data_IF_411898507331
#
_entry.id   IF_411898507331
#
_cell.length_a   1.000
_cell.length_b   1.000
_cell.length_c   1.000
_cell.angle_alpha   90.00
_cell.angle_beta   90.00
_cell.angle_gamma   90.00
#
_symmetry.space_group_name_H-M   'P 1'
#
loop_
_entity.id
_entity.type
_entity.pdbx_description
1 polymer ?
#
# COMPACT_ATOMS: atom_id res chain seq x y z
N UNK A 1 -54.86 54.09 53.93
CA UNK A 1 -54.67 55.57 53.48
C UNK A 1 -53.29 55.43 52.56
N UNK A 2 -53.74 56.52 51.26
CA UNK A 2 -53.12 56.88 50.33
C UNK A 2 -51.62 56.17 49.53
N UNK A 3 -52.61 55.42 47.78
CA UNK A 3 -53.03 56.15 47.01
C UNK A 3 -51.24 55.93 46.00
N UNK A 4 -51.30 55.44 45.33
CA UNK A 4 -51.20 56.30 43.69
C UNK A 4 -50.59 54.73 42.96
N UNK A 5 -50.82 54.69 41.79
CA UNK A 5 -51.44 54.93 40.82
C UNK A 5 -50.10 55.27 39.65
N UNK A 6 -50.16 55.22 38.52
CA UNK A 6 -49.08 55.51 37.35
C UNK A 6 -48.13 54.86 37.17
N UNK A 7 -47.73 53.95 35.61
CA UNK A 7 -48.47 54.41 34.52
C UNK A 7 -47.46 53.43 33.33
N UNK A 8 -48.37 52.48 32.69
CA UNK A 8 -48.48 51.88 31.31
C UNK A 8 -46.69 52.62 30.50
N UNK A 9 -45.61 52.30 30.14
CA UNK A 9 -45.52 52.74 28.96
C UNK A 9 -45.07 51.32 28.11
N UNK A 10 -45.67 51.08 26.79
CA UNK A 10 -45.55 50.07 26.26
C UNK A 10 -44.38 50.40 25.08
N UNK A 11 -43.43 49.70 25.06
CA UNK A 11 -42.16 49.91 23.95
C UNK A 11 -41.81 48.30 23.69
N UNK A 12 -42.79 48.68 22.53
CA UNK A 12 -42.21 47.54 21.30
C UNK A 12 -41.73 47.60 20.83
N UNK A 13 -40.67 46.99 20.95
CA UNK A 13 -39.13 47.02 20.14
C UNK A 13 -39.08 45.68 18.86
N UNK A 14 -39.80 45.77 18.18
CA UNK A 14 -39.26 44.75 17.03
C UNK A 14 -37.75 44.71 16.94
N UNK A 15 -37.52 43.79 17.45
CA UNK A 15 -36.05 43.22 16.55
C UNK A 15 -36.49 42.10 15.71
N UNK A 16 -36.10 42.55 14.67
CA UNK A 16 -35.76 41.90 13.34
C UNK A 16 -34.25 41.22 13.47
N UNK A 17 -34.23 39.59 13.87
CA UNK A 17 -33.40 39.16 14.16
C UNK A 17 -33.30 38.73 12.72
N UNK A 18 -32.00 39.16 12.09
CA UNK A 18 -31.37 38.80 11.39
C UNK A 18 -30.48 37.38 11.33
N UNK A 19 -31.34 36.57 11.47
CA UNK A 19 -30.84 35.05 11.23
C UNK A 19 -29.13 34.87 10.16
N UNK A 20 -28.37 35.36 10.18
CA UNK A 20 -27.45 35.24 9.67
C UNK A 20 -26.74 34.13 9.95
N UNK A 21 -27.24 32.94 9.25
CA UNK A 21 -27.21 31.53 8.67
C UNK A 21 -25.49 31.63 8.45
N UNK A 22 -24.58 31.49 9.88
CA UNK A 22 -23.51 30.73 9.35
C UNK A 22 -23.60 29.65 8.44
N UNK A 23 -23.59 29.76 7.09
CA UNK A 23 -23.22 28.49 6.21
C UNK A 23 -21.65 28.28 6.24
N UNK A 24 -21.36 28.06 7.45
CA UNK A 24 -20.02 27.23 7.26
C UNK A 24 -19.81 27.09 5.48
N UNK A 25 -19.26 28.47 5.15
CA UNK A 25 -18.48 27.59 3.18
C UNK A 25 -16.91 27.28 3.92
N UNK A 26 -17.92 25.50 3.95
CA UNK A 26 -16.33 24.34 3.66
C UNK A 26 -15.39 25.19 3.20
N UNK A 27 -14.41 25.75 3.79
CA UNK A 27 -13.58 25.75 3.00
C UNK A 27 -12.76 24.60 2.12
N UNK A 28 -12.71 24.38 0.91
CA UNK A 28 -12.87 23.33 0.30
C UNK A 28 -11.45 22.88 0.32
N UNK A 29 -11.42 21.75 1.47
CA UNK A 29 -9.97 21.31 1.72
C UNK A 29 -9.02 20.66 0.67
N UNK A 30 -8.11 20.90 0.55
CA UNK A 30 -6.82 21.21 -0.86
C UNK A 30 -6.12 20.20 -0.57
N UNK A 31 -5.58 19.93 1.08
CA UNK A 31 -4.78 18.74 1.47
C UNK A 31 -4.88 17.19 1.09
N UNK A 32 -4.45 16.77 0.49
CA UNK A 32 -4.35 14.93 -0.12
C UNK A 32 -3.66 14.41 0.96
N UNK A 33 -4.18 13.65 2.07
CA UNK A 33 -3.12 12.65 3.06
C UNK A 33 -3.12 11.56 2.35
N UNK A 34 -1.70 10.90 2.30
CA UNK A 34 -1.84 9.78 1.83
C UNK A 34 -0.31 8.47 2.94
N UNK A 35 -1.06 7.93 3.00
CA UNK A 35 -0.45 6.65 4.16
C UNK A 35 0.46 5.83 3.16
N UNK A 36 1.68 5.80 3.12
CA UNK A 36 2.56 4.88 2.20
C UNK A 36 3.73 4.41 3.07
N UNK A 37 4.39 3.10 2.37
CA UNK A 37 5.72 2.97 3.10
C UNK A 37 6.55 3.72 2.34
N UNK A 38 7.89 3.52 2.94
CA UNK A 38 8.37 4.49 3.09
C UNK A 38 9.85 4.61 1.59
N UNK A 39 9.83 3.60 1.05
CA UNK A 39 10.48 2.68 -0.31
C UNK A 39 10.06 2.30 -1.48
N UNK A 40 9.28 2.29 -2.54
CA UNK A 40 9.32 3.71 -3.30
C UNK A 40 8.47 4.10 -3.17
N UNK A 41 6.86 3.96 -2.64
CA UNK A 41 6.32 5.33 -2.29
C UNK A 41 6.14 6.44 -1.85
N UNK A 42 6.38 6.32 -1.14
CA UNK A 42 6.58 7.83 -0.56
C UNK A 42 7.95 8.79 -1.12
N UNK A 43 8.74 8.03 -1.54
CA UNK A 43 9.93 8.78 -2.76
C UNK A 43 9.10 9.08 -3.90
N UNK A 44 8.03 8.61 -4.57
CA UNK A 44 7.46 8.72 -6.05
C UNK A 44 6.49 10.12 -5.68
N UNK A 45 5.95 9.73 -4.56
CA UNK A 45 4.88 10.29 -3.58
C UNK A 45 5.30 12.16 -3.61
N UNK A 46 6.78 11.97 -2.85
CA UNK A 46 7.31 13.39 -3.13
C UNK A 46 7.49 13.82 -4.11
N UNK A 47 7.62 12.81 -5.32
CA UNK A 47 7.66 13.96 -6.58
C UNK A 47 6.23 14.26 -7.49
N UNK A 48 5.48 13.93 -7.02
CA UNK A 48 4.16 14.19 -6.99
C UNK A 48 3.57 15.26 -6.56
N UNK A 49 4.48 15.76 -5.24
CA UNK A 49 3.97 16.90 -4.34
C UNK A 49 3.80 18.44 -5.49
N UNK A 50 4.97 18.20 -6.23
CA UNK A 50 5.12 20.04 -7.05
C UNK A 50 3.79 19.66 -8.34
N UNK A 51 3.64 18.63 -8.69
CA UNK A 51 2.36 18.17 -10.15
C UNK A 51 0.94 18.60 -9.18
N UNK A 52 0.95 18.01 -7.88
CA UNK A 52 -0.03 18.56 -7.34
C UNK A 52 -0.22 19.78 -6.56
N UNK A 53 1.06 20.43 -6.52
CA UNK A 53 0.60 21.99 -6.18
C UNK A 53 -0.12 22.80 -7.55
N UNK A 54 0.38 22.67 -8.42
CA UNK A 54 0.22 23.16 -9.57
C UNK A 54 -1.73 23.19 -9.79
N UNK A 55 -2.18 22.34 -9.34
CA UNK A 55 -3.43 22.12 -9.41
C UNK A 55 -4.24 22.57 -8.27
N UNK A 56 -3.25 23.16 -7.06
CA UNK A 56 -3.89 24.03 -6.20
C UNK A 56 -3.96 22.48 -4.70
N UNK A 57 -3.32 21.66 -5.19
CA UNK A 57 -3.65 20.79 -3.54
C UNK A 57 -2.47 20.73 -2.74
N UNK A 58 -2.54 20.52 -1.59
CA UNK A 58 -1.37 20.41 -0.74
C UNK A 58 -1.43 19.06 -0.90
N UNK A 59 -0.04 18.08 -0.60
CA UNK A 59 0.20 16.22 -0.61
C UNK A 59 1.09 16.56 1.07
N UNK A 60 0.48 15.54 1.61
CA UNK A 60 0.88 15.53 2.95
C UNK A 60 0.82 14.07 3.26
N UNK A 61 2.40 13.11 3.01
CA UNK A 61 2.27 12.22 3.00
C UNK A 61 2.42 11.39 4.45
N UNK A 62 3.05 10.32 4.85
CA UNK A 62 2.66 9.46 6.23
C UNK A 62 3.12 8.71 5.94
N UNK A 63 4.85 7.94 6.77
CA UNK A 63 5.17 6.56 6.07
C UNK A 63 4.73 5.81 7.27
N UNK A 64 4.56 4.69 7.20
CA UNK A 64 4.34 3.35 8.17
C UNK A 64 5.12 2.01 7.16
N UNK A 65 5.29 1.63 8.52
CA UNK A 65 6.66 0.64 8.44
C UNK A 65 5.91 -0.76 8.47
N UNK A 66 4.80 -1.09 8.51
CA UNK A 66 3.84 -2.28 8.23
C UNK A 66 2.63 -2.33 6.78
N UNK A 67 2.03 -3.42 6.61
CA UNK A 67 0.64 -3.17 5.61
C UNK A 67 -0.31 -3.21 6.01
N UNK A 68 -0.47 -3.19 7.72
CA UNK A 68 -1.85 -2.79 8.14
C UNK A 68 -2.58 -1.47 8.35
N UNK A 69 -1.99 -0.92 9.23
CA UNK A 69 -1.88 0.58 9.69
C UNK A 69 -2.20 1.55 7.64
N UNK A 70 -1.84 1.32 7.08
CA UNK A 70 -2.07 2.39 6.22
C UNK A 70 -3.57 1.95 5.52
N UNK A 71 -4.22 0.61 6.09
CA UNK A 71 -5.63 0.44 5.48
C UNK A 71 -6.13 0.72 6.29
N UNK A 72 -6.17 0.83 7.90
CA UNK A 72 -6.86 0.93 8.88
C UNK A 72 -7.20 2.80 9.22
N UNK A 73 -5.91 3.64 8.89
CA UNK A 73 -6.01 5.11 8.73
C UNK A 73 -7.45 5.81 7.82
N UNK A 74 -7.37 5.18 6.40
CA UNK A 74 -8.00 5.23 5.11
C UNK A 74 -9.15 4.75 5.53
N UNK A 75 -9.51 3.71 5.85
CA UNK A 75 -11.17 3.04 6.27
C UNK A 75 -11.38 4.01 7.33
N UNK A 76 -10.88 4.14 8.85
CA UNK A 76 -11.25 5.27 9.44
C UNK A 76 -11.33 6.59 9.20
N UNK A 77 -10.80 7.39 7.80
CA UNK A 77 -11.56 8.71 7.06
C UNK A 77 -10.34 9.77 7.58
N UNK A 78 -8.73 9.36 8.84
CA UNK A 78 -8.47 10.38 8.71
C UNK A 78 -7.01 10.63 7.74
N UNK A 79 -7.23 9.91 6.55
CA UNK A 79 -6.21 10.17 5.96
C UNK A 79 -7.06 9.49 4.14
N UNK A 80 -6.84 10.92 3.05
CA UNK A 80 -7.70 10.52 1.81
C UNK A 80 -7.05 8.87 1.27
N UNK A 81 -6.26 8.30 1.15
CA UNK A 81 -5.48 7.22 0.17
C UNK A 81 -4.77 7.00 1.06
N UNK A 82 -3.80 5.62 0.46
CA UNK A 82 -2.86 4.81 0.95
C UNK A 82 -2.11 4.52 -0.65
N UNK A 83 -1.50 4.66 -0.37
CA UNK A 83 -0.59 3.35 -1.61
C UNK A 83 0.68 2.98 -0.91
N UNK A 84 1.10 1.70 -0.94
CA UNK A 84 1.87 0.46 -0.60
C UNK A 84 1.36 -0.72 -0.83
N UNK A 85 0.16 -1.02 -1.41
CA UNK A 85 -0.50 -2.50 -2.03
C UNK A 85 -1.04 -2.65 -3.18
N UNK A 86 -0.82 -3.75 -3.12
CA UNK A 86 -1.41 -4.73 -4.56
C UNK A 86 -2.87 -4.71 -4.34
N UNK A 87 -3.46 -4.96 -5.52
CA UNK A 87 -4.78 -5.28 -5.63
C UNK A 87 -5.42 -6.42 -4.69
N UNK A 88 -4.65 -7.61 -4.69
CA UNK A 88 -5.02 -8.89 -3.83
C UNK A 88 -4.55 -9.01 -2.63
N UNK A 89 -3.57 -8.27 -2.34
CA UNK A 89 -3.67 -7.94 -0.86
C UNK A 89 -4.68 -6.80 -0.08
N UNK A 90 -5.64 -5.95 -1.09
CA UNK A 90 -6.53 -5.08 -0.62
C UNK A 90 -7.85 -6.08 -0.63
N UNK A 91 -8.19 -7.05 -1.31
CA UNK A 91 -9.39 -7.28 -1.38
C UNK A 91 -9.20 -8.76 0.05
N UNK A 92 -7.89 -8.96 0.10
CA UNK A 92 -7.79 -10.22 1.13
C UNK A 92 -7.94 -9.35 2.61
N UNK A 93 -7.27 -8.18 2.66
CA UNK A 93 -7.74 -7.42 4.08
C UNK A 93 -8.99 -6.62 4.06
N UNK A 94 -9.63 -6.65 2.96
CA UNK A 94 -10.89 -6.17 3.32
C UNK A 94 -11.50 -7.55 3.51
N UNK A 95 -11.52 -8.37 3.17
CA UNK A 95 -12.30 -9.60 3.67
C UNK A 95 -12.25 -10.02 5.19
N UNK A 96 -10.92 -10.29 5.68
CA UNK A 96 -10.00 -10.69 6.62
C UNK A 96 -10.60 -9.29 7.64
N UNK A 97 -10.63 -8.07 7.77
CA UNK A 97 -11.26 -6.95 8.47
C UNK A 97 -12.04 -6.26 8.09
N UNK A 98 -13.01 -6.57 7.15
CA UNK A 98 -14.35 -6.00 7.60
C UNK A 98 -14.51 -4.49 6.83
N UNK A 99 -13.32 -4.29 5.79
CA UNK A 99 -13.02 -2.68 5.40
C UNK A 99 -13.61 -2.88 4.63
N UNK A 100 -13.55 -1.53 3.78
CA UNK A 100 -14.46 -1.00 2.75
C UNK A 100 -13.62 -0.01 1.89
N UNK A 101 -12.57 -0.58 1.32
CA UNK A 101 -11.46 0.45 0.57
C UNK A 101 -11.60 -0.46 -1.01
N UNK A 102 -11.15 0.77 -1.83
CA UNK A 102 -11.47 0.55 -3.12
C UNK A 102 -10.23 0.72 -3.86
N UNK A 103 -9.63 0.05 -5.46
CA UNK A 103 -8.61 0.21 -6.05
C UNK A 103 -8.98 2.10 -6.93
N UNK A 104 -8.29 2.62 -6.43
CA UNK A 104 -8.46 4.05 -7.11
C UNK A 104 -7.82 4.15 -8.74
N UNK A 105 -6.57 3.62 -8.58
CA UNK A 105 -5.68 3.30 -9.70
C UNK A 105 -4.21 1.88 -9.69
N UNK A 106 -4.09 1.68 -10.37
CA UNK A 106 -2.64 1.04 -10.60
C UNK A 106 -1.45 2.14 -10.67
N UNK A 107 -0.44 2.10 -10.17
CA UNK A 107 0.83 2.77 -10.90
C UNK A 107 2.10 2.42 -11.09
N UNK A 108 2.31 1.22 -10.05
CA UNK A 108 3.56 0.61 -10.34
C UNK A 108 3.78 -0.90 -10.11
N UNK A 109 4.57 -2.00 -10.39
CA UNK A 109 4.78 -3.15 -9.97
C UNK A 109 6.49 -2.89 -9.43
N UNK A 110 6.71 -4.32 -8.38
CA UNK A 110 8.01 -4.49 -7.93
C UNK A 110 7.88 -5.62 -7.76
N UNK A 111 8.88 -6.00 -8.83
CA UNK A 111 9.37 -7.44 -8.77
C UNK A 111 9.22 -8.47 -7.22
N UNK A 112 8.50 -9.24 -6.84
CA UNK A 112 9.30 -9.78 -5.69
C UNK A 112 10.41 -11.23 -5.85
N UNK A 113 11.18 -11.62 -4.95
CA UNK A 113 12.32 -12.28 -5.25
C UNK A 113 12.87 -12.57 -3.88
N UNK A 114 13.54 -13.94 -4.21
CA UNK A 114 14.23 -14.85 -3.26
C UNK A 114 15.73 -14.15 -2.96
N UNK A 115 15.64 -14.15 -1.80
CA UNK A 115 16.79 -12.80 -1.21
C UNK A 115 17.96 -14.01 -0.66
N UNK A 116 19.48 -13.86 -0.55
CA UNK A 116 20.52 -14.33 0.42
C UNK A 116 20.69 -14.18 1.83
N UNK A 117 20.35 -15.34 2.56
CA UNK A 117 20.79 -15.28 4.37
C UNK A 117 21.72 -16.16 4.69
N UNK A 118 21.83 -17.02 5.16
CA UNK A 118 23.27 -17.44 5.48
C UNK A 118 23.59 -18.11 4.29
N UNK A 119 22.67 -18.54 3.34
CA UNK A 119 23.28 -18.90 2.14
C UNK A 119 22.60 -18.29 0.45
N UNK A 120 24.09 -18.16 0.08
CA UNK A 120 24.49 -17.33 -1.21
C UNK A 120 24.33 -17.93 -2.24
N UNK A 121 24.07 -19.39 -2.70
CA UNK A 121 23.68 -19.95 -3.64
C UNK A 121 22.69 -20.95 -3.45
N UNK A 122 22.00 -21.23 -4.51
CA UNK A 122 20.79 -22.27 -4.87
C UNK A 122 21.14 -23.84 -4.87
N UNK A 123 22.35 -23.79 -4.88
CA UNK A 123 23.07 -25.06 -4.73
C UNK A 123 22.74 -25.58 -3.31
N UNK A 124 22.84 -25.13 -2.73
CA UNK A 124 22.55 -25.34 -0.98
C UNK A 124 21.20 -25.37 -0.75
N UNK A 125 20.18 -25.46 -1.38
CA UNK A 125 19.13 -25.05 -1.45
C UNK A 125 18.13 -26.45 -0.10
N UNK A 126 19.16 -27.64 -0.32
CA UNK A 126 18.60 -29.14 -0.05
C UNK A 126 18.56 -28.80 1.73
N UNK A 127 16.94 -29.23 2.61
CA UNK A 127 17.19 -29.04 3.73
C UNK A 127 17.21 -27.10 4.18
N UNK A 128 16.85 -26.41 3.39
CA UNK A 128 16.79 -24.93 3.69
C UNK A 128 16.21 -24.58 4.20
N UNK A 129 15.99 -23.44 4.93
CA UNK A 129 15.19 -22.47 6.02
C UNK A 129 14.82 -21.23 4.84
N UNK A 130 13.64 -21.21 4.99
CA UNK A 130 13.39 -20.27 3.79
C UNK A 130 12.15 -19.30 4.80
N UNK A 131 12.54 -18.00 5.43
CA UNK A 131 11.72 -16.96 5.47
C UNK A 131 10.79 -16.44 4.21
N UNK A 132 9.64 -16.59 4.49
CA UNK A 132 8.41 -16.01 3.71
C UNK A 132 7.14 -15.18 4.46
N UNK A 133 6.17 -14.38 3.78
CA UNK A 133 5.73 -13.53 4.47
C UNK A 133 4.62 -14.72 4.85
N UNK A 134 3.63 -13.94 5.77
CA UNK A 134 2.78 -14.86 6.71
C UNK A 134 1.16 -14.02 6.31
N UNK A 135 1.08 -13.18 6.00
CA UNK A 135 -0.11 -12.84 4.85
C UNK A 135 -0.78 -13.37 3.71
N UNK A 136 -1.46 -13.96 3.54
CA UNK A 136 -2.56 -14.55 2.68
C UNK A 136 -2.15 -14.60 1.53
N UNK A 137 -1.91 -13.46 1.09
CA UNK A 137 -1.67 -13.45 -0.71
C UNK A 137 -0.06 -13.24 -0.65
N UNK A 138 1.04 -12.61 0.08
CA UNK A 138 2.51 -12.66 -0.30
C UNK A 138 2.68 -14.02 0.43
N UNK A 139 2.41 -15.16 1.10
CA UNK A 139 2.85 -16.15 1.37
C UNK A 139 2.31 -16.89 -0.04
N UNK A 140 1.30 -17.17 -0.23
CA UNK A 140 0.81 -17.65 -1.56
C UNK A 140 2.11 -17.30 -2.85
N UNK A 141 1.98 -16.22 -3.10
CA UNK A 141 3.22 -15.61 -4.30
C UNK A 141 4.37 -16.38 -3.85
N UNK A 142 4.87 -16.27 -2.45
CA UNK A 142 6.46 -16.88 -2.36
C UNK A 142 6.45 -17.94 -2.81
N UNK A 143 5.23 -19.00 -2.16
CA UNK A 143 5.02 -20.41 -2.69
C UNK A 143 5.46 -20.31 -4.55
N UNK A 144 4.34 -19.84 -4.87
CA UNK A 144 4.10 -19.98 -6.23
C UNK A 144 5.55 -19.64 -7.09
N UNK A 145 6.10 -18.29 -6.82
CA UNK A 145 7.36 -18.15 -7.08
C UNK A 145 8.64 -19.73 -7.14
N UNK A 146 8.97 -20.00 -5.95
CA UNK A 146 9.05 -21.02 -5.70
C UNK A 146 8.87 -22.64 -6.22
N UNK A 147 7.35 -22.58 -6.43
CA UNK A 147 7.49 -23.73 -7.65
C UNK A 147 7.42 -23.17 -9.26
N UNK A 148 7.53 -21.80 -9.46
CA UNK A 148 7.41 -21.63 -10.75
C UNK A 148 9.26 -21.87 -11.33
N UNK A 149 9.83 -22.16 -9.90
CA UNK A 149 11.21 -22.15 -10.29
C UNK A 149 11.25 -23.76 -10.33
N UNK A 150 10.87 -24.29 -9.81
CA UNK A 150 10.97 -26.14 -10.00
C UNK A 150 11.48 -26.43 -8.13
N UNK A 151 11.24 -25.64 -7.72
CA UNK A 151 11.72 -26.05 -5.78
C UNK A 151 11.01 -26.43 -5.00
N UNK A 152 9.32 -26.50 -5.48
CA UNK A 152 8.30 -26.79 -4.81
C UNK A 152 7.02 -27.12 -5.65
N UNK A 153 6.33 -28.34 -5.22
CA UNK A 153 4.99 -28.18 -5.85
C UNK A 153 3.52 -27.46 -5.12
N UNK A 154 2.86 -27.00 -5.64
CA UNK A 154 1.61 -26.67 -4.85
C UNK A 154 0.74 -27.35 -5.19
N UNK A 155 -0.64 -27.40 -4.49
CA UNK A 155 -1.84 -27.97 -4.89
C UNK A 155 -2.62 -26.88 -6.38
N UNK A 156 -2.88 -28.26 -7.04
CA UNK A 156 -3.63 -27.61 -8.09
C UNK A 156 -4.80 -26.40 -7.58
N UNK A 157 -5.30 -25.44 -8.24
CA UNK A 157 -6.24 -24.62 -7.77
C UNK A 157 -6.34 -23.76 -6.51
N UNK A 158 -5.13 -23.96 -5.51
CA UNK A 158 -4.55 -22.94 -4.23
C UNK A 158 -4.51 -21.95 -4.86
N UNK A 159 -3.97 -21.67 -5.80
CA UNK A 159 -4.12 -19.69 -6.51
C UNK A 159 -3.25 -18.90 -4.99
N UNK A 160 -4.01 -17.85 -5.41
CA UNK A 160 -3.34 -17.02 -4.63
C UNK A 160 -3.33 -16.65 -3.07
N UNK A 161 -4.21 -17.92 -2.62
CA UNK A 161 -4.37 -18.50 -1.35
C UNK A 161 -3.42 -19.59 -0.66
N UNK A 162 -3.06 -20.09 -1.76
CA UNK A 162 -2.00 -21.36 -1.07
C UNK A 162 -1.21 -20.92 -0.04
N UNK A 163 -1.30 -22.37 0.75
CA UNK A 163 -0.17 -21.86 2.60
C UNK A 163 0.56 -23.09 2.06
N UNK A 164 1.21 -23.26 2.86
CA UNK A 164 2.37 -24.32 3.31
C UNK A 164 1.65 -25.78 3.50
N UNK A 165 0.54 -25.70 3.86
CA UNK A 165 -0.20 -26.57 4.25
C UNK A 165 -0.70 -27.62 2.35
N UNK A 166 -0.59 -26.24 1.62
CA UNK A 166 -0.78 -26.93 0.07
C UNK A 166 0.25 -27.51 -0.81
N UNK A 167 1.56 -27.72 -0.25
CA UNK A 167 2.62 -28.17 -0.31
C UNK A 167 2.45 -29.55 -1.10
N UNK A 168 2.53 -30.19 -2.13
CA UNK A 168 2.02 -31.29 -2.50
C UNK A 168 3.38 -32.01 -2.78
N UNK A 169 4.45 -31.67 -2.98
CA UNK A 169 5.96 -31.68 -3.32
C UNK A 169 7.19 -30.64 -2.49
N UNK A 170 7.63 -31.43 -1.78
CA UNK A 170 8.86 -30.88 -1.61
C UNK A 170 10.16 -31.16 -1.83
N UNK A 171 10.59 -31.92 -2.51
CA UNK A 171 11.82 -32.45 -2.89
C UNK A 171 13.20 -32.39 -1.85
N UNK A 172 13.35 -30.76 -1.67
CA UNK A 172 14.38 -30.76 -1.21
C UNK A 172 14.39 -30.26 -0.07
N UNK A 173 13.12 -30.57 0.64
CA UNK A 173 12.71 -30.47 1.94
C UNK A 173 13.39 -29.29 2.94
N UNK A 174 12.84 -28.17 2.09
CA UNK A 174 12.72 -26.83 2.51
C UNK A 174 12.15 -26.76 3.48
N UNK A 175 12.16 -25.96 4.63
CA UNK A 175 11.47 -26.00 6.02
C UNK A 175 11.35 -23.99 5.84
N UNK A 176 9.63 -23.84 5.69
CA UNK A 176 9.07 -22.79 5.93
C UNK A 176 8.95 -21.84 7.55
N UNK A 177 9.13 -20.48 7.13
CA UNK A 177 9.26 -19.58 8.69
C UNK A 177 8.52 -18.28 7.98
N UNK A 178 7.37 -18.52 8.84
CA UNK A 178 5.89 -17.28 8.18
C UNK A 178 6.46 -16.33 9.56
N UNK A 179 6.55 -15.51 8.76
CA UNK A 179 6.72 -14.25 9.36
C UNK A 179 6.05 -12.52 8.84
N UNK A 180 5.78 -11.61 9.89
CA UNK A 180 5.43 -10.58 9.13
C UNK A 180 6.69 -10.30 7.66
N UNK A 181 5.88 -9.61 6.73
CA UNK A 181 6.89 -9.22 5.62
C UNK A 181 8.11 -8.31 5.90
N UNK A 182 7.57 -7.39 7.15
CA UNK A 182 8.25 -6.32 7.30
C UNK A 182 9.54 -6.48 8.36
N UNK A 183 9.69 -7.80 8.90
CA UNK A 183 10.26 -8.37 9.74
C UNK A 183 11.12 -9.49 9.18
N UNK A 184 11.29 -10.28 7.77
CA UNK A 184 11.62 -10.41 7.04
C UNK A 184 13.52 -10.28 6.94
N UNK A 185 13.89 -8.55 6.03
CA UNK A 185 15.00 -8.17 5.62
C UNK A 185 16.14 -8.62 7.14
N UNK A 186 15.52 -8.55 8.39
CA UNK A 186 16.15 -8.80 9.76
C UNK A 186 16.64 -9.96 10.14
N UNK A 187 16.07 -10.71 9.86
CA UNK A 187 15.32 -12.32 9.87
C UNK A 187 16.94 -13.33 8.71
N UNK A 188 17.14 -12.51 7.62
CA UNK A 188 18.01 -12.80 6.88
C UNK A 188 19.59 -13.71 7.12
N UNK A 189 20.25 -13.10 8.49
CA UNK A 189 21.10 -13.50 9.22
C UNK A 189 20.76 -14.66 9.63
N UNK A 190 19.72 -15.39 10.38
CA UNK A 190 19.48 -16.76 11.08
C UNK A 190 18.44 -17.50 9.73
N UNK A 191 18.34 -17.25 8.62
CA UNK A 191 17.68 -18.30 7.67
C UNK A 191 18.60 -18.58 6.61
N UNK A 192 18.23 -19.44 5.71
CA UNK A 192 19.29 -19.61 4.47
C UNK A 192 18.78 -18.61 3.69
N UNK A 193 17.58 -18.26 3.54
CA UNK A 193 17.28 -17.71 2.64
C UNK A 193 16.02 -16.74 2.82
N UNK A 194 15.69 -15.63 2.05
CA UNK A 194 13.96 -15.01 2.23
C UNK A 194 13.35 -14.18 1.67
N UNK A 195 11.91 -14.41 1.07
CA UNK A 195 11.30 -13.95 0.49
C UNK A 195 10.97 -12.91 0.52
N UNK A 196 11.13 -11.50 0.15
CA UNK A 196 11.12 -10.38 0.24
C UNK A 196 10.00 -9.54 -0.82
N UNK A 197 9.32 -8.38 -0.28
CA UNK A 197 8.23 -7.75 -1.45
C UNK A 197 9.39 -6.76 -1.48
N UNK A 198 9.36 -5.98 -2.57
CA UNK A 198 9.96 -4.83 -3.19
C UNK A 198 10.54 -3.99 -2.40
N UNK A 199 10.07 -3.17 -1.93
CA UNK A 199 9.57 -1.94 -0.93
C UNK A 199 10.45 -2.58 0.29
N UNK A 200 10.45 -3.53 0.99
CA UNK A 200 10.98 -4.05 2.09
C UNK A 200 12.36 -4.35 1.98
N UNK A 201 13.10 -5.06 0.42
CA UNK A 201 14.62 -5.32 -0.30
C UNK A 201 14.27 -4.30 -0.22
N UNK A 202 14.24 -2.72 -1.01
CA UNK A 202 14.81 -1.42 -1.13
C UNK A 202 15.04 -1.25 0.07
N UNK A 203 14.25 -1.27 1.49
CA UNK A 203 14.59 -0.52 2.38
C UNK A 203 15.77 -1.11 3.39
N UNK A 204 15.96 -2.33 2.85
CA UNK A 204 17.15 -3.02 3.32
C UNK A 204 18.59 -3.04 2.90
N UNK A 205 18.21 -2.12 1.98
CA UNK A 205 19.88 -1.78 0.50
C UNK A 205 19.93 -3.04 -0.58
N UNK A 206 18.91 -3.73 -0.53
CA UNK A 206 18.57 -4.76 -1.72
C UNK A 206 18.03 -4.21 -2.93
N UNK A 207 18.49 -4.88 -3.54
CA UNK A 207 17.81 -4.42 -5.13
C UNK A 207 17.77 -5.89 -5.63
N UNK A 208 16.75 -6.17 -6.64
CA UNK A 208 16.55 -7.37 -7.34
C UNK A 208 17.42 -7.55 -8.62
N UNK A 209 17.82 -6.55 -9.55
CA UNK A 209 18.97 -7.11 -10.71
C UNK A 209 20.65 -7.23 -9.52
N UNK A 210 20.61 -6.97 -8.46
CA UNK A 210 22.21 -7.72 -8.10
C UNK A 210 22.06 -8.44 -6.85
N UNK A 211 21.13 -8.18 -6.12
CA UNK A 211 20.91 -9.26 -5.05
C UNK A 211 20.23 -10.33 -5.02
N UNK A 212 19.08 -10.32 -5.92
CA UNK A 212 17.88 -11.42 -5.74
C UNK A 212 18.50 -12.92 -6.46
N UNK A 213 18.43 -13.79 -6.20
CA UNK A 213 18.73 -15.32 -6.71
C UNK A 213 17.65 -15.75 -7.40
N UNK A 214 16.25 -15.46 -6.96
CA UNK A 214 15.25 -15.91 -8.11
C UNK A 214 14.28 -14.30 -7.93
N UNK A 215 13.30 -13.97 -8.94
CA UNK A 215 12.59 -12.44 -8.80
C UNK A 215 11.67 -13.55 -10.24
N UNK A 216 10.46 -12.85 -9.76
CA UNK A 216 9.46 -12.35 -11.15
C UNK A 216 9.46 -11.41 -11.80
N UNK A 217 9.73 -12.41 -13.01
CA UNK A 217 9.37 -11.20 -14.34
C UNK A 217 8.49 -10.36 -14.72
N UNK A 218 9.15 -8.96 -14.73
CA UNK A 218 8.12 -8.06 -15.62
C UNK A 218 7.11 -8.40 -16.79
N UNK A 219 7.24 -9.38 -17.79
CA UNK A 219 6.45 -10.10 -18.46
C UNK A 219 5.50 -11.18 -17.65
N UNK A 220 5.79 -11.58 -16.85
CA UNK A 220 4.87 -12.61 -15.75
C UNK A 220 3.63 -12.37 -15.85
N UNK A 221 2.73 -13.37 -15.14
CA UNK A 221 1.44 -12.88 -14.76
C UNK A 221 1.65 -12.54 -13.34
N UNK A 222 2.28 -12.75 -13.17
CA UNK A 222 2.37 -11.56 -11.81
C UNK A 222 2.20 -10.22 -11.46
N UNK A 223 3.06 -9.78 -12.92
CA UNK A 223 3.38 -8.45 -13.08
C UNK A 223 2.25 -7.53 -13.39
N UNK A 224 1.14 -8.22 -13.51
CA UNK A 224 -0.31 -7.37 -13.97
C UNK A 224 -1.04 -7.83 -12.92
N UNK A 225 -1.03 -9.13 -12.01
CA UNK A 225 -1.72 -9.35 -10.67
C UNK A 225 -1.57 -8.45 -9.33
N UNK A 226 -0.25 -8.44 -9.31
CA UNK A 226 0.83 -7.19 -8.17
C UNK A 226 1.42 -6.51 -8.69
N UNK A 227 -0.22 -5.18 -9.32
CA UNK A 227 0.18 -4.15 -9.53
C UNK A 227 0.06 -3.32 -7.92
N UNK A 228 0.75 -2.28 -7.61
CA UNK A 228 0.59 -1.22 -6.27
C UNK A 228 -0.19 -0.28 -7.36
N UNK A 229 -1.16 -0.17 -6.20
CA UNK A 229 -2.15 1.03 -6.21
C UNK A 229 -2.45 1.95 -5.47
N UNK A 230 -2.90 2.98 -5.82
CA UNK A 230 -3.77 4.24 -4.76
C UNK A 230 -4.87 3.26 -4.48
N UNK A 231 -5.47 3.31 -2.89
CA UNK A 231 -6.44 2.56 -2.92
C UNK A 231 -7.47 3.70 -1.79
N UNK A 232 -8.22 4.14 -1.89
CA UNK A 232 -9.22 5.04 -1.01
C UNK A 232 -10.55 4.06 -0.40
N UNK A 233 -11.40 4.88 0.24
CA UNK A 233 -12.51 4.15 0.66
C UNK A 233 -13.29 4.58 -0.15
N UNK A 234 -14.56 3.41 -0.31
CA UNK A 234 -15.54 3.42 -1.39
C UNK A 234 -16.51 4.52 -1.11
N UNK A 235 -16.56 5.12 -2.50
CA UNK A 235 -17.30 6.39 -2.65
C UNK A 235 -16.07 7.08 -2.95
N UNK A 236 -14.97 7.42 -2.63
CA UNK A 236 -14.25 8.82 -2.84
C UNK A 236 -13.15 8.01 -4.01
N UNK A 237 -13.43 7.10 -4.35
CA UNK A 237 -12.69 7.26 -5.92
C UNK A 237 -12.67 7.67 -7.32
N UNK A 238 -14.21 8.78 -7.12
CA UNK A 238 -13.76 9.11 -8.20
C UNK A 238 -13.97 10.87 -7.79
N UNK A 239 -13.49 11.12 -6.52
CA UNK A 239 -13.52 12.19 -5.96
C UNK A 239 -12.13 13.22 -6.45
N UNK A 240 -12.41 14.61 -6.59
CA UNK A 240 -10.94 15.41 -7.08
C UNK A 240 -10.29 14.94 -6.55
N UNK A 241 -9.90 14.90 -4.97
CA UNK A 241 -8.62 14.89 -4.69
C UNK A 241 -7.79 13.37 -5.65
N UNK A 242 -8.61 12.49 -5.44
CA UNK A 242 -8.17 11.19 -6.03
C UNK A 242 -7.87 10.91 -6.98
N UNK A 243 -8.86 12.00 -8.17
CA UNK A 243 -8.29 11.73 -9.23
C UNK A 243 -6.81 12.98 -9.85
N UNK A 244 -6.64 13.72 -9.13
CA UNK A 244 -5.10 14.59 -9.06
C UNK A 244 -4.52 13.83 -8.37
N UNK A 245 -4.47 12.91 -7.42
CA UNK A 245 -3.61 12.19 -7.25
C UNK A 245 -3.10 11.07 -8.01
N UNK A 246 -4.02 10.20 -8.66
CA UNK A 246 -3.76 9.31 -9.48
C UNK A 246 -2.94 9.71 -10.81
N UNK A 247 -4.12 10.74 -11.33
CA UNK A 247 -3.73 11.56 -12.44
C UNK A 247 -2.13 12.13 -12.63
N UNK A 248 -1.43 12.63 -11.19
CA UNK A 248 -0.22 12.85 -10.91
C UNK A 248 0.90 11.92 -10.77
N UNK A 249 0.38 10.76 -10.44
CA UNK A 249 1.50 9.47 -10.08
C UNK A 249 1.47 8.89 -11.74
N UNK A 250 0.38 9.02 -12.75
CA UNK A 250 0.76 8.42 -13.67
C UNK A 250 0.82 9.42 -14.78
N UNK A 251 1.51 10.21 -14.72
CA UNK A 251 2.01 11.17 -15.47
C UNK A 251 3.22 10.95 -15.98
N UNK A 252 4.14 11.03 -17.00
CA UNK A 252 5.14 11.08 -17.61
C UNK A 252 6.49 11.32 -17.20
N UNK A 253 6.31 12.49 -16.20
CA UNK A 253 7.07 12.70 -14.67
C UNK A 253 7.85 11.97 -14.35
N UNK A 254 6.37 10.94 -13.48
CA UNK A 254 6.64 10.27 -12.43
C UNK A 254 7.13 8.79 -12.84
N UNK A 255 6.94 8.74 -14.17
CA UNK A 255 7.07 7.33 -14.87
C UNK A 255 8.73 7.18 -15.47
N UNK A 256 9.11 8.30 -15.64
CA UNK A 256 10.51 8.96 -16.03
C UNK A 256 11.21 8.92 -14.88
N UNK A 257 10.79 9.21 -13.52
CA UNK A 257 11.59 9.36 -12.67
C UNK A 257 11.95 7.96 -11.78
N UNK A 258 10.51 6.67 -12.03
CA UNK A 258 11.02 5.49 -11.71
C UNK A 258 11.69 4.78 -12.57
N UNK A 259 11.65 5.10 -13.40
CA UNK A 259 12.98 4.21 -14.75
C UNK A 259 14.14 4.54 -14.07
N UNK A 260 14.34 5.88 -14.03
CA UNK A 260 16.08 6.30 -13.98
C UNK A 260 16.14 5.88 -12.71
N UNK A 261 15.38 6.08 -11.52
CA UNK A 261 15.61 6.25 -9.86
C UNK A 261 15.86 4.37 -9.92
N UNK A 262 14.86 3.56 -10.09
CA UNK A 262 14.97 2.09 -9.21
C UNK A 262 15.67 1.31 -10.59
N UNK A 263 15.98 1.20 -11.52
CA UNK A 263 16.80 0.57 -12.40
C UNK A 263 15.96 -0.86 -12.69
N UNK A 264 14.91 -0.89 -12.84
CA UNK A 264 14.00 -2.58 -13.17
C UNK A 264 13.66 -2.65 -11.60
N UNK A 265 14.12 -2.56 -10.24
CA UNK A 265 13.07 -2.91 -9.04
C UNK A 265 11.51 -2.51 -8.90
N UNK A 266 11.07 -1.01 -9.22
CA UNK A 266 9.85 -0.58 -9.69
C UNK A 266 9.41 -0.44 -11.12
N UNK A 267 8.42 -1.08 -11.71
CA UNK A 267 8.17 -0.68 -12.94
C UNK A 267 7.37 -0.02 -13.28
N UNK A 268 6.99 1.05 -13.82
CA UNK A 268 5.71 2.21 -14.04
C UNK A 268 4.45 1.13 -14.26
N UNK A 269 3.38 1.47 -14.28
CA UNK A 269 2.60 0.28 -14.76
C UNK A 269 1.46 1.33 -16.30
N UNK A 270 1.35 0.44 -16.90
CA UNK A 270 0.66 0.98 -18.23
C UNK A 270 -0.35 2.12 -18.33
#
# INVERSE_FOLDING_TARGET
>A
MKKRVLALIAVTALAAGVLTGCGSKGTDDKTIKVAASAVPHAEILEQAKPLLAEQGYTLEVQIFDDYVQPNEVVESGDFDANYFQHTPYLESFNEEKGTHLVNAGGIHYEPFGLYPGKESDLANIDNATIAIPNDTTNEARALLLLQDNGYITVKEGAGLTATINDIVENPHNIQFVELEAAQIPRTLQDVSFGVLNGNYAMEAGLTVANDALLYESDESEAAATYVNIVAVKEGNENSAKTKALVDALKSDTIKKYINDTYNGGVIPYK
#
